data_IF_148018001413
#
_entry.id   IF_148018001413
#
_cell.length_a   1.000
_cell.length_b   1.000
_cell.length_c   1.000
_cell.angle_alpha   90.00
_cell.angle_beta   90.00
_cell.angle_gamma   90.00
#
_symmetry.space_group_name_H-M   'P 1'
#
loop_
_entity.id
_entity.type
_entity.pdbx_description
1 polymer ?
#
# COMPACT_ATOMS: atom_id res chain seq x y z
N UNK A 1 -0.16 -31.14 2.53
CA UNK A 1 -1.11 -30.28 1.75
C UNK A 1 -2.57 -31.62 1.82
N UNK A 2 -3.24 -30.73 2.14
CA UNK A 2 -4.90 -31.27 2.89
C UNK A 2 -5.97 -30.53 1.69
N UNK A 3 -6.33 -31.51 1.46
CA UNK A 3 -8.09 -31.26 0.35
C UNK A 3 -8.84 -30.71 1.85
N UNK A 4 -9.31 -29.71 1.20
CA UNK A 4 -10.49 -28.99 2.23
C UNK A 4 -11.85 -28.79 0.92
N UNK A 5 -12.82 -28.59 1.41
CA UNK A 5 -14.21 -28.41 0.65
C UNK A 5 -14.69 -26.57 1.41
N UNK A 6 -14.56 -25.46 -0.18
CA UNK A 6 -14.55 -24.44 0.09
C UNK A 6 -15.79 -24.20 0.50
N UNK A 7 -16.46 -22.92 1.62
CA UNK A 7 -17.12 -21.99 1.73
C UNK A 7 -17.01 -20.94 1.78
N UNK A 8 -17.74 -20.16 0.84
CA UNK A 8 -17.44 -18.60 0.95
C UNK A 8 -18.14 -17.75 1.85
N UNK A 9 -18.01 -17.49 2.71
CA UNK A 9 -17.99 -16.59 3.96
C UNK A 9 -18.16 -14.84 3.18
N UNK A 10 -19.13 -14.48 3.98
CA UNK A 10 -19.68 -12.88 3.25
C UNK A 10 -19.16 -12.35 4.11
N UNK A 11 -18.00 -12.01 4.46
CA UNK A 11 -17.35 -10.81 5.04
C UNK A 11 -15.88 -10.49 4.64
N UNK A 12 -15.81 -9.34 4.63
CA UNK A 12 -15.14 -8.63 4.42
C UNK A 12 -14.02 -7.66 5.37
N UNK A 13 -12.76 -8.37 5.32
CA UNK A 13 -12.01 -7.95 6.24
C UNK A 13 -10.98 -7.10 5.95
N UNK A 14 -10.62 -6.73 5.22
CA UNK A 14 -9.56 -5.98 4.26
C UNK A 14 -8.21 -6.69 4.51
N UNK A 15 -8.06 -8.14 4.61
CA UNK A 15 -7.54 -8.76 4.65
C UNK A 15 -7.48 -10.38 4.36
N UNK A 16 -6.22 -10.86 4.06
CA UNK A 16 -6.40 -12.53 3.20
C UNK A 16 -6.50 -13.43 4.34
N UNK A 17 -8.00 -13.55 4.58
CA UNK A 17 -8.07 -14.38 5.97
C UNK A 17 -8.98 -15.61 5.61
N UNK A 18 -8.55 -16.69 6.09
CA UNK A 18 -9.36 -17.84 5.97
C UNK A 18 -9.71 -18.86 7.14
N UNK A 19 -10.46 -19.24 7.33
CA UNK A 19 -11.43 -20.09 8.31
C UNK A 19 -11.21 -20.96 8.23
N UNK A 20 -11.10 -21.97 9.11
CA UNK A 20 -10.79 -23.26 9.55
C UNK A 20 -11.35 -23.67 10.91
N UNK A 21 -12.09 -24.95 10.53
CA UNK A 21 -13.00 -25.61 11.90
C UNK A 21 -11.23 -25.63 12.69
N UNK A 22 -11.23 -25.31 13.97
CA UNK A 22 -10.46 -25.63 15.34
C UNK A 22 -10.11 -27.46 15.04
N UNK A 23 -11.63 -28.55 14.99
CA UNK A 23 -10.44 -29.77 14.93
C UNK A 23 -9.62 -30.21 13.83
N UNK A 24 -10.12 -29.36 12.34
CA UNK A 24 -9.00 -29.54 11.60
C UNK A 24 -8.05 -28.68 11.83
N UNK A 25 -7.61 -27.96 12.18
CA UNK A 25 -6.57 -27.34 12.75
C UNK A 25 -5.70 -28.27 13.56
N UNK A 26 -6.11 -28.86 14.62
CA UNK A 26 -5.64 -29.80 15.45
C UNK A 26 -5.04 -31.01 14.30
N UNK A 27 -5.84 -31.35 13.43
CA UNK A 27 -5.35 -32.33 12.74
C UNK A 27 -4.40 -31.94 12.16
N UNK A 28 -4.68 -30.95 11.16
CA UNK A 28 -3.57 -30.48 9.98
C UNK A 28 -2.30 -29.55 10.54
N UNK A 29 -2.01 -29.70 12.36
CA UNK A 29 -1.42 -28.78 12.90
C UNK A 29 -0.78 -27.41 11.81
N UNK A 30 -2.14 -26.93 12.07
CA UNK A 30 -2.39 -25.54 11.91
C UNK A 30 -3.22 -25.13 12.84
N UNK A 31 -2.49 -23.79 13.41
CA UNK A 31 -2.64 -22.62 14.21
C UNK A 31 -3.47 -21.67 14.33
N UNK A 32 -4.26 -20.68 14.72
CA UNK A 32 -4.60 -19.20 14.76
C UNK A 32 -3.29 -18.59 14.35
N UNK A 33 -3.14 -17.56 13.42
CA UNK A 33 -2.39 -16.52 12.63
C UNK A 33 -1.50 -17.53 12.08
N UNK A 34 -1.31 -18.73 11.37
CA UNK A 34 -0.59 -19.62 10.37
C UNK A 34 -0.80 -18.80 9.33
N UNK A 35 0.10 -18.71 8.41
CA UNK A 35 0.18 -18.70 6.76
C UNK A 35 -0.20 -20.11 6.16
N UNK A 36 -0.97 -19.85 5.12
CA UNK A 36 -1.39 -20.83 4.35
C UNK A 36 -1.38 -20.17 2.81
N UNK A 37 -0.77 -21.52 2.29
CA UNK A 37 -1.41 -21.56 0.72
C UNK A 37 -2.23 -22.24 0.30
N UNK A 38 -3.39 -21.88 -0.53
CA UNK A 38 -4.88 -21.66 -0.71
C UNK A 38 -4.36 -22.02 -1.95
N UNK A 39 -4.55 -23.24 -3.07
CA UNK A 39 -4.29 -23.72 -4.45
C UNK A 39 -5.43 -24.32 -4.95
N UNK A 40 -6.35 -23.82 -5.69
CA UNK A 40 -6.85 -23.88 -6.95
C UNK A 40 -7.06 -24.22 -8.44
N UNK A 41 -6.89 -24.87 -9.10
CA UNK A 41 -7.36 -24.70 -10.65
C UNK A 41 -5.76 -23.86 -11.06
N UNK A 42 -4.95 -24.06 -10.24
CA UNK A 42 -3.64 -23.52 -11.48
C UNK A 42 -3.21 -22.10 -10.73
N UNK A 43 -3.89 -21.31 -9.71
CA UNK A 43 -4.30 -20.19 -8.99
C UNK A 43 -3.52 -20.50 -7.47
N UNK A 44 -3.06 -19.64 -6.61
CA UNK A 44 -1.98 -20.15 -5.62
C UNK A 44 -1.97 -18.61 -4.77
N UNK A 45 -3.03 -18.88 -3.94
CA UNK A 45 -3.38 -17.50 -2.51
C UNK A 45 -2.88 -18.16 -1.38
N UNK A 46 -1.45 -16.69 -0.61
CA UNK A 46 -1.20 -17.17 0.12
C UNK A 46 -2.65 -16.25 1.31
N UNK A 47 -2.90 -17.08 2.54
CA UNK A 47 -3.62 -15.96 3.69
C UNK A 47 -3.04 -16.57 4.92
N UNK A 48 -3.57 -16.02 5.93
CA UNK A 48 -4.12 -16.02 7.53
C UNK A 48 -4.76 -17.08 7.85
N UNK A 49 -4.61 -17.86 8.79
CA UNK A 49 -5.50 -18.76 9.29
C UNK A 49 -6.20 -17.84 10.44
N UNK A 50 -7.61 -18.02 10.13
CA UNK A 50 -8.23 -17.73 11.97
C UNK A 50 -9.29 -19.62 12.27
N UNK A 51 -9.44 -19.28 13.50
CA UNK A 51 -10.16 -20.37 13.80
C UNK A 51 -11.61 -19.92 14.06
N UNK A 52 -12.41 -21.37 13.60
CA UNK A 52 -13.78 -21.06 13.81
C UNK A 52 -14.36 -22.37 14.32
N UNK A 53 -15.48 -22.38 15.59
CA UNK A 53 -16.03 -23.68 15.64
C UNK A 53 -17.50 -23.75 14.58
N UNK A 54 -18.23 -22.65 14.52
CA UNK A 54 -19.42 -22.67 14.00
C UNK A 54 -19.60 -22.08 12.37
N UNK A 55 -18.82 -21.32 12.14
CA UNK A 55 -19.06 -20.67 10.45
C UNK A 55 -18.66 -21.73 9.66
N UNK A 56 -17.63 -22.59 9.75
CA UNK A 56 -17.35 -23.88 9.24
C UNK A 56 -17.19 -24.99 9.46
N UNK A 57 -18.11 -25.87 8.97
CA UNK A 57 -17.45 -27.49 9.42
C UNK A 57 -16.22 -28.29 9.25
N UNK A 58 -15.87 -29.20 9.93
CA UNK A 58 -14.96 -29.92 9.65
C UNK A 58 -14.71 -30.54 7.87
N UNK A 59 -13.72 -30.43 7.60
CA UNK A 59 -13.47 -30.71 6.50
C UNK A 59 -13.55 -29.37 5.41
N UNK A 60 -14.10 -28.62 5.49
CA UNK A 60 -14.42 -27.49 5.31
C UNK A 60 -13.60 -26.06 5.27
N UNK A 61 -13.09 -25.53 4.66
CA UNK A 61 -12.07 -24.32 3.97
C UNK A 61 -13.21 -22.83 4.14
N UNK A 62 -13.56 -22.13 5.10
CA UNK A 62 -13.99 -20.80 4.84
C UNK A 62 -13.08 -19.41 4.42
N UNK A 63 -13.60 -18.85 2.94
CA UNK A 63 -13.09 -18.20 2.27
C UNK A 63 -13.90 -16.84 2.14
N UNK A 64 -13.16 -15.74 2.46
CA UNK A 64 -13.34 -14.72 2.72
C UNK A 64 -13.91 -13.71 1.55
N UNK A 65 -14.66 -12.85 1.38
CA UNK A 65 -15.30 -12.17 -0.05
C UNK A 65 -13.57 -11.65 -0.61
N UNK A 66 -12.54 -11.10 0.18
CA UNK A 66 -11.02 -10.36 0.16
C UNK A 66 -10.30 -11.44 -1.13
N UNK A 67 -10.47 -12.73 -0.53
CA UNK A 67 -9.74 -13.97 -1.26
C UNK A 67 -10.53 -14.94 -2.57
N UNK A 68 -11.55 -15.03 -2.26
CA UNK A 68 -12.37 -15.75 -2.90
C UNK A 68 -12.21 -15.53 -4.82
N UNK A 69 -12.41 -13.93 -5.33
CA UNK A 69 -12.25 -13.50 -6.43
C UNK A 69 -10.80 -14.36 -6.79
N UNK A 70 -9.56 -13.78 -6.15
CA UNK A 70 -8.54 -14.13 -6.33
C UNK A 70 -8.04 -15.51 -7.10
N UNK A 71 -8.54 -16.44 -5.88
CA UNK A 71 -8.61 -17.78 -6.56
C UNK A 71 -9.72 -18.30 -7.55
N UNK A 72 -10.44 -17.13 -7.81
CA UNK A 72 -12.06 -17.81 -8.65
C UNK A 72 -13.00 -18.88 -7.52
N UNK A 73 -12.88 -18.81 -6.90
CA UNK A 73 -13.56 -20.02 -5.70
C UNK A 73 -15.54 -20.01 -5.73
N UNK A 74 -15.86 -20.88 -5.85
CA UNK A 74 -17.05 -20.94 -5.63
C UNK A 74 -17.24 -21.99 -4.33
N UNK A 75 -18.36 -22.06 -3.58
CA UNK A 75 -18.98 -22.90 -2.80
C UNK A 75 -19.19 -24.17 -3.21
N UNK A 76 -18.24 -25.07 -2.66
CA UNK A 76 -18.12 -27.06 -2.53
C UNK A 76 -16.92 -27.20 -3.78
N UNK A 77 -16.03 -25.79 -4.36
CA UNK A 77 -14.62 -26.36 -4.82
C UNK A 77 -13.89 -27.10 -3.89
N UNK A 78 -13.18 -27.46 -4.55
CA UNK A 78 -11.58 -28.36 -3.81
C UNK A 78 -10.95 -27.64 -3.42
N UNK A 79 -10.21 -27.12 -2.60
CA UNK A 79 -9.13 -26.25 -2.17
C UNK A 79 -7.99 -27.29 -1.80
N UNK A 80 -6.93 -27.39 -2.17
CA UNK A 80 -5.49 -27.78 -1.45
C UNK A 80 -5.09 -26.39 -0.76
N UNK A 81 -4.91 -26.94 0.76
CA UNK A 81 -4.48 -25.96 1.56
C UNK A 81 -3.18 -26.47 2.13
N UNK A 82 -2.18 -25.80 2.54
CA UNK A 82 -0.88 -26.49 3.12
C UNK A 82 -0.09 -25.07 3.80
N UNK A 83 0.42 -25.35 5.15
CA UNK A 83 1.07 -24.64 5.83
C UNK A 83 2.68 -23.89 4.90
N UNK A 84 2.42 -22.29 5.27
CA UNK A 84 3.63 -21.85 4.66
C UNK A 84 4.48 -21.04 5.41
N UNK A 85 5.77 -21.60 5.51
CA UNK A 85 6.85 -21.65 6.28
C UNK A 85 6.81 -19.58 6.28
N UNK A 86 7.38 -18.98 7.61
CA UNK A 86 7.37 -17.83 7.55
C UNK A 86 8.42 -16.79 6.59
N UNK A 87 8.16 -16.18 5.97
CA UNK A 87 9.11 -15.44 4.33
C UNK A 87 10.68 -14.97 4.97
N UNK A 88 11.38 -15.18 4.00
CA UNK A 88 12.75 -14.61 4.73
C UNK A 88 12.72 -13.11 4.92
N UNK A 89 12.19 -12.84 4.30
CA UNK A 89 12.00 -10.83 4.84
C UNK A 89 11.48 -10.94 6.63
N UNK A 90 10.76 -11.26 6.80
CA UNK A 90 10.79 -11.26 8.18
C UNK A 90 12.01 -11.51 9.12
N UNK A 91 13.29 -11.85 8.71
CA UNK A 91 14.75 -11.99 9.21
C UNK A 91 14.86 -10.72 9.31
N UNK A 92 14.87 -9.89 8.10
CA UNK A 92 15.38 -8.85 7.82
C UNK A 92 14.81 -7.35 7.98
N UNK A 93 13.76 -7.72 8.51
CA UNK A 93 12.41 -7.00 9.57
C UNK A 93 13.00 -6.91 10.59
N UNK A 94 13.30 -7.96 11.18
CA UNK A 94 13.96 -8.55 12.61
C UNK A 94 15.75 -7.52 12.48
N UNK A 95 15.88 -7.81 11.67
CA UNK A 95 17.71 -6.82 11.47
C UNK A 95 17.20 -5.56 11.59
N UNK A 96 16.23 -4.94 11.10
CA UNK A 96 16.30 -3.40 10.82
C UNK A 96 15.75 -3.04 12.40
N UNK A 97 14.84 -4.27 13.21
CA UNK A 97 14.21 -3.85 14.79
C UNK A 97 15.77 -3.19 15.46
N UNK A 98 16.40 -4.29 15.22
CA UNK A 98 17.80 -4.27 16.07
C UNK A 98 18.90 -3.68 15.63
N UNK A 99 18.38 -1.99 14.47
CA UNK A 99 19.53 -1.57 13.95
C UNK A 99 19.95 -1.43 13.09
N UNK A 100 19.73 -2.53 12.42
CA UNK A 100 21.10 -3.35 10.98
C UNK A 100 20.48 -2.51 10.21
N UNK A 101 21.28 -2.63 9.30
CA UNK A 101 21.47 -1.82 7.42
C UNK A 101 20.70 -2.90 7.09
N UNK A 102 20.05 -2.70 6.17
CA UNK A 102 19.10 -3.67 4.96
C UNK A 102 20.17 -3.07 3.74
N UNK A 103 20.12 -4.17 2.72
CA UNK A 103 20.30 -4.60 1.62
C UNK A 103 19.51 -4.14 0.35
N UNK A 104 19.84 -3.93 -0.88
CA UNK A 104 18.58 -3.82 -1.44
C UNK A 104 18.05 -4.76 -2.40
N UNK A 105 17.94 -6.18 -1.71
CA UNK A 105 17.33 -7.18 -2.47
C UNK A 105 16.58 -7.90 -0.78
N UNK A 106 16.91 -7.53 0.58
CA UNK A 106 16.14 -7.28 1.55
C UNK A 106 15.35 -6.26 1.74
N UNK A 107 15.10 -4.87 0.97
CA UNK A 107 14.42 -4.19 0.89
C UNK A 107 13.32 -4.51 0.17
N UNK A 108 13.52 -5.21 -0.95
CA UNK A 108 13.08 -5.61 -2.17
C UNK A 108 12.05 -6.95 -1.19
N UNK A 109 12.73 -7.81 -1.18
CA UNK A 109 11.73 -9.02 -0.22
C UNK A 109 10.88 -8.49 0.65
N UNK A 110 11.09 -7.28 1.02
CA UNK A 110 10.02 -7.23 2.48
C UNK A 110 8.66 -6.58 1.54
N UNK A 111 9.19 -5.62 0.64
CA UNK A 111 8.35 -5.14 0.26
C UNK A 111 7.64 -5.91 -0.90
N UNK A 112 8.05 -6.50 -1.47
CA UNK A 112 7.03 -8.02 -1.77
C UNK A 112 6.52 -8.46 -1.76
N UNK A 113 7.00 -9.25 -0.26
CA UNK A 113 6.35 -10.07 0.61
C UNK A 113 4.61 -9.22 1.54
N UNK A 114 5.41 -8.04 1.37
CA UNK A 114 3.85 -7.39 1.91
C UNK A 114 2.69 -7.21 0.97
N UNK A 115 2.81 -6.88 -0.55
CA UNK A 115 2.07 -6.55 -1.34
C UNK A 115 1.58 -8.38 -1.67
N UNK A 116 2.49 -9.38 -1.73
CA UNK A 116 2.15 -10.87 -1.77
C UNK A 116 0.93 -10.95 -0.49
N UNK A 117 0.69 -10.74 0.58
CA UNK A 117 0.26 -10.70 1.91
C UNK A 117 0.82 -11.79 2.65
N UNK A 118 2.25 -12.04 2.48
CA UNK A 118 3.06 -13.04 3.08
C UNK A 118 3.55 -12.32 4.30
N UNK A 119 3.36 -10.78 4.64
CA UNK A 119 3.56 -9.83 6.20
C UNK A 119 2.19 -9.97 6.94
N UNK A 120 2.24 -10.31 8.13
CA UNK A 120 1.40 -10.05 9.30
C UNK A 120 1.38 -8.47 9.36
N UNK A 121 0.38 -8.16 9.84
CA UNK A 121 0.23 -6.42 10.42
C UNK A 121 1.53 -6.23 11.36
N UNK A 122 1.23 -7.52 12.49
CA UNK A 122 2.66 -7.43 13.63
C UNK A 122 3.68 -7.21 12.81
N UNK A 123 3.87 -7.89 11.69
CA UNK A 123 5.62 -7.65 11.02
C UNK A 123 6.04 -6.16 10.01
N UNK A 124 4.51 -6.19 9.21
CA UNK A 124 4.52 -4.55 9.18
C UNK A 124 4.80 -3.51 10.16
N UNK A 125 3.95 -3.78 10.94
CA UNK A 125 4.50 -2.54 12.49
C UNK A 125 5.72 -2.49 12.69
N UNK A 126 5.96 -4.07 12.93
CA UNK A 126 7.00 -4.26 13.28
C UNK A 126 8.64 -3.40 12.58
N UNK A 127 8.74 -3.38 11.05
CA UNK A 127 9.01 -2.55 10.16
C UNK A 127 8.95 -0.82 10.34
N UNK A 128 7.92 -0.67 10.57
CA UNK A 128 7.37 0.97 10.29
C UNK A 128 8.32 1.26 11.63
N UNK A 129 7.99 0.50 13.12
CA UNK A 129 8.48 1.37 14.12
C UNK A 129 9.69 1.10 14.05
N UNK A 130 10.72 0.36 13.58
CA UNK A 130 12.34 0.31 13.32
C UNK A 130 12.72 1.34 12.61
N UNK A 131 11.67 1.97 11.49
CA UNK A 131 12.16 3.09 10.74
C UNK A 131 11.98 4.14 11.79
N UNK A 132 10.74 4.41 12.42
CA UNK A 132 10.87 5.54 13.68
C UNK A 132 11.82 5.64 14.18
N UNK A 133 12.41 4.82 14.93
CA UNK A 133 13.46 4.60 15.64
C UNK A 133 14.97 4.43 15.79
N UNK A 134 14.86 4.07 13.92
CA UNK A 134 16.70 4.31 13.64
C UNK A 134 16.83 4.44 12.28
N UNK A 135 15.30 5.29 11.61
CA UNK A 135 15.24 5.55 10.52
C UNK A 135 16.06 5.00 9.25
N UNK A 136 16.64 5.52 7.94
CA UNK A 136 16.61 4.90 7.33
C UNK A 136 18.00 5.62 6.22
N UNK A 137 19.18 4.85 6.15
CA UNK A 137 20.34 5.43 5.35
C UNK A 137 19.72 6.15 3.67
N UNK A 138 20.29 7.31 3.25
CA UNK A 138 19.59 7.62 1.62
C UNK A 138 20.02 6.10 0.86
N UNK A 139 20.62 5.48 0.88
CA UNK A 139 20.41 4.32 0.06
C UNK A 139 19.24 3.10 0.28
N UNK A 140 19.27 2.65 1.63
CA UNK A 140 17.88 2.29 1.96
C UNK A 140 16.40 2.75 1.51
N UNK A 141 16.76 4.25 1.71
CA UNK A 141 15.95 4.86 1.42
C UNK A 141 15.31 5.01 -0.31
N UNK A 142 16.59 5.06 -1.11
CA UNK A 142 16.03 4.92 -2.54
C UNK A 142 15.61 3.49 -3.23
N UNK A 143 16.51 2.35 -2.30
CA UNK A 143 15.75 1.15 -2.13
C UNK A 143 14.13 1.05 -1.99
N UNK A 144 13.75 1.38 -1.09
CA UNK A 144 12.49 1.25 -0.08
C UNK A 144 11.39 1.92 -1.08
N UNK A 145 11.93 3.26 -1.82
CA UNK A 145 11.22 4.07 -2.61
C UNK A 145 11.27 3.30 -3.31
N UNK A 146 11.79 2.80 -4.77
CA UNK A 146 12.01 2.16 -6.19
C UNK A 146 11.07 0.87 -5.87
N UNK A 147 11.18 -0.24 -4.68
CA UNK A 147 10.25 -1.29 -3.92
C UNK A 147 9.39 -1.03 -4.57
N UNK A 148 8.91 -0.17 -3.70
CA UNK A 148 7.07 0.17 -3.95
C UNK A 148 6.68 0.46 -5.11
N UNK A 149 7.66 1.53 -5.93
CA UNK A 149 6.85 2.20 -7.31
C UNK A 149 6.63 0.90 -7.90
N UNK A 150 7.64 0.05 -8.06
CA UNK A 150 7.93 -1.25 -8.76
C UNK A 150 6.95 -2.74 -8.89
N UNK A 151 6.47 -1.97 -7.49
CA UNK A 151 5.00 -3.02 -7.28
C UNK A 151 4.03 -2.67 -7.85
N UNK A 152 3.88 -1.25 -8.10
CA UNK A 152 2.41 -0.77 -8.66
C UNK A 152 1.87 -0.71 -10.33
N UNK A 153 1.79 0.11 -10.68
CA UNK A 153 1.01 0.72 -12.26
C UNK A 153 1.99 1.72 -12.31
N UNK A 154 2.98 2.09 -13.87
CA UNK A 154 3.89 2.88 -14.13
C UNK A 154 3.24 3.18 -15.32
N UNK A 155 2.54 4.50 -15.63
CA UNK A 155 2.38 5.74 -16.87
C UNK A 155 3.15 6.42 -17.15
N UNK A 156 3.42 6.45 -18.21
CA UNK A 156 4.51 6.79 -19.32
C UNK A 156 3.08 7.72 -20.64
N UNK A 157 4.09 9.34 -20.32
CA UNK A 157 3.23 9.99 -21.15
C UNK A 157 4.23 10.16 -22.22
N UNK A 158 5.16 9.55 -22.65
CA UNK A 158 6.12 9.86 -23.95
C UNK A 158 6.42 11.46 -23.77
N UNK A 159 6.37 12.55 -22.63
CA UNK A 159 6.58 13.70 -22.82
C UNK A 159 7.21 14.16 -21.69
N UNK A 160 8.04 15.26 -20.81
CA UNK A 160 8.16 15.91 -19.69
C UNK A 160 6.83 15.99 -19.00
N UNK A 161 6.84 15.40 -17.50
CA UNK A 161 6.25 15.54 -16.80
C UNK A 161 6.47 16.22 -15.32
N UNK A 162 5.73 16.87 -15.26
CA UNK A 162 5.92 18.10 -13.76
C UNK A 162 4.69 17.88 -12.85
N UNK A 163 5.33 18.04 -11.70
CA UNK A 163 4.56 18.01 -10.63
C UNK A 163 4.60 18.94 -9.24
N UNK A 164 3.99 18.85 -8.62
CA UNK A 164 4.12 20.07 -7.13
C UNK A 164 3.73 18.68 -6.08
N UNK A 165 4.17 18.70 -4.95
CA UNK A 165 3.73 17.81 -3.80
C UNK A 165 4.32 18.89 -2.42
N UNK A 166 2.80 18.80 -1.96
CA UNK A 166 2.97 19.70 -0.57
C UNK A 166 2.68 18.43 0.68
N UNK A 167 4.16 18.31 1.33
CA UNK A 167 3.95 17.97 3.00
C UNK A 167 2.77 17.89 3.44
N UNK A 168 1.67 18.95 3.21
CA UNK A 168 0.10 19.42 4.08
C UNK A 168 0.65 19.81 5.49
N UNK A 169 -0.33 19.41 6.30
CA UNK A 169 -0.46 19.61 7.40
C UNK A 169 -1.39 21.11 7.75
N UNK A 170 -1.38 21.88 6.35
CA UNK A 170 -1.55 23.64 6.79
C UNK A 170 -3.49 23.15 6.58
N UNK A 171 -4.63 23.65 7.52
CA UNK A 171 -5.61 23.76 6.87
C UNK A 171 -6.36 24.74 5.73
N UNK A 172 -7.05 24.42 5.06
CA UNK A 172 -7.82 25.13 4.22
C UNK A 172 -6.84 25.40 3.00
N UNK A 173 -5.11 24.79 3.30
CA UNK A 173 -4.49 24.59 1.96
C UNK A 173 -5.56 24.35 0.40
N UNK A 174 -5.16 25.04 -0.14
CA UNK A 174 -6.37 24.71 -1.72
C UNK A 174 -4.79 24.86 -3.18
N UNK A 175 -3.74 25.09 -2.85
CA UNK A 175 -2.78 25.31 -3.55
C UNK A 175 -2.59 24.85 -5.12
N UNK A 176 -2.66 23.60 -4.91
CA UNK A 176 -3.02 22.05 -5.99
C UNK A 176 -3.73 22.65 -7.15
N UNK A 177 -4.65 23.33 -6.39
CA UNK A 177 -6.26 23.55 -7.35
C UNK A 177 -5.78 24.81 -8.17
N UNK A 178 -5.15 25.92 -7.80
CA UNK A 178 -4.98 27.10 -8.52
C UNK A 178 -3.62 26.56 -9.61
N UNK A 179 -2.83 25.77 -8.82
CA UNK A 179 -0.80 25.48 -9.59
C UNK A 179 -1.50 24.63 -10.37
N UNK A 180 -2.11 23.78 -10.40
CA UNK A 180 -2.18 22.39 -12.09
C UNK A 180 -2.89 23.17 -13.04
N UNK A 181 -3.97 24.31 -12.95
CA UNK A 181 -4.24 24.65 -14.34
C UNK A 181 -4.01 25.75 -14.80
N UNK A 182 -2.89 26.20 -13.41
CA UNK A 182 -1.88 27.64 -14.06
C UNK A 182 -0.23 26.97 -14.80
N UNK A 183 0.06 25.74 -14.64
CA UNK A 183 1.16 25.05 -15.05
C UNK A 183 0.06 24.53 -16.65
N UNK A 184 -0.79 24.06 -16.78
CA UNK A 184 -1.08 23.30 -17.88
C UNK A 184 -1.35 24.25 -18.54
N UNK A 185 -1.76 25.54 -18.54
CA UNK A 185 -2.07 27.06 -19.33
C UNK A 185 -0.86 27.63 -19.49
N UNK A 186 0.43 27.09 -19.62
CA UNK A 186 1.93 27.39 -19.62
C UNK A 186 1.87 26.48 -20.58
N UNK A 187 1.45 25.22 -21.37
CA UNK A 187 2.01 23.93 -21.95
C UNK A 187 2.51 22.67 -21.30
N UNK A 188 2.56 22.80 -19.76
CA UNK A 188 3.49 21.75 -19.30
C UNK A 188 2.57 20.54 -19.07
N UNK A 189 2.78 19.30 -19.03
CA UNK A 189 2.31 18.63 -18.41
C UNK A 189 2.17 18.06 -16.79
N UNK A 190 0.92 18.20 -16.51
CA UNK A 190 1.01 17.92 -14.68
C UNK A 190 -0.21 17.11 -14.42
N UNK A 191 0.30 15.84 -14.43
CA UNK A 191 -0.45 14.83 -13.83
C UNK A 191 -0.75 14.75 -11.74
N UNK A 192 -1.33 15.94 -11.17
CA UNK A 192 -0.92 15.67 -9.96
C UNK A 192 -1.96 14.72 -9.20
N UNK A 193 -1.16 13.86 -8.94
CA UNK A 193 -1.34 12.73 -7.74
C UNK A 193 -1.87 13.28 -6.23
N UNK A 194 -3.15 13.19 -5.43
CA UNK A 194 -2.98 13.16 -4.47
C UNK A 194 -3.45 12.11 -3.61
N UNK A 195 -3.57 12.19 -2.19
CA UNK A 195 -3.93 11.63 -1.30
C UNK A 195 -5.23 12.02 -0.48
N UNK A 196 -6.56 11.10 -0.29
CA UNK A 196 -7.54 11.72 0.70
C UNK A 196 -6.95 12.38 1.87
N UNK A 197 -7.91 13.26 3.16
CA UNK A 197 -7.31 13.43 4.42
C UNK A 197 -6.71 12.30 5.03
N UNK A 198 -5.57 12.08 5.62
CA UNK A 198 -4.95 11.18 6.66
C UNK A 198 -5.17 11.63 7.54
N UNK A 199 -4.71 13.20 8.21
CA UNK A 199 -4.26 13.70 9.14
C UNK A 199 -4.70 15.36 9.16
N UNK A 200 -4.84 15.79 8.19
CA UNK A 200 -5.77 17.28 7.53
C UNK A 200 -7.60 16.96 7.54
N UNK A 201 -7.66 17.93 7.86
CA UNK A 201 -9.54 18.09 7.48
C UNK A 201 -10.00 17.71 6.30
N UNK A 202 -8.81 18.27 5.11
CA UNK A 202 -9.45 17.79 3.78
C UNK A 202 -8.21 17.58 3.18
N UNK A 203 -7.90 16.59 2.49
CA UNK A 203 -6.99 16.59 0.89
C UNK A 203 -7.10 17.61 -0.15
N UNK A 204 -6.06 17.39 -0.92
CA UNK A 204 -6.48 17.97 -2.22
C UNK A 204 -7.73 17.35 -3.17
N UNK A 205 -7.36 15.61 -2.80
CA UNK A 205 -8.20 14.89 -3.84
C UNK A 205 -9.84 14.98 -3.15
N UNK A 206 -9.77 15.23 -2.31
CA UNK A 206 -11.34 15.29 -1.03
C UNK A 206 -11.83 16.73 -1.73
N UNK A 207 -11.00 17.75 -1.74
CA UNK A 207 -11.78 18.88 -2.08
C UNK A 207 -11.87 19.02 -3.41
N UNK A 208 -10.96 18.06 -4.80
CA UNK A 208 -11.24 18.36 -6.24
C UNK A 208 -12.60 17.62 -5.94
N UNK A 209 -12.63 16.16 -5.58
CA UNK A 209 -13.89 15.50 -5.82
C UNK A 209 -15.52 16.14 -5.72
N UNK A 210 -15.80 17.68 -4.70
CA UNK A 210 -16.66 18.56 -4.51
C UNK A 210 -16.76 18.44 -6.25
N UNK A 211 -15.63 19.48 -7.17
CA UNK A 211 -15.74 20.04 -7.88
C UNK A 211 -16.02 19.23 -9.60
N UNK A 212 -15.19 17.66 -9.48
CA UNK A 212 -15.54 16.85 -10.68
C UNK A 212 -14.77 15.60 -9.94
N UNK A 213 -15.43 14.65 -10.86
CA UNK A 213 -14.29 12.99 -10.18
C UNK A 213 -13.05 13.19 -10.20
N UNK A 214 -12.17 12.10 -9.38
CA UNK A 214 -10.92 12.37 -8.54
C UNK A 214 -11.08 11.07 -9.41
N UNK A 215 -11.66 9.66 -9.21
CA UNK A 215 -10.85 8.51 -9.48
C UNK A 215 -10.99 8.17 -10.71
N UNK A 216 -10.04 7.69 -11.61
CA UNK A 216 -9.22 7.19 -12.71
C UNK A 216 -8.39 5.88 -12.92
N UNK A 217 -8.74 5.18 -13.36
CA UNK A 217 -7.16 4.57 -13.68
C UNK A 217 -6.38 4.97 -14.46
N UNK A 218 -5.44 4.08 -14.93
CA UNK A 218 -4.18 4.67 -15.00
C UNK A 218 -4.62 5.43 -16.91
N UNK A 219 -4.91 4.51 -17.62
CA UNK A 219 -4.91 4.94 -19.00
C UNK A 219 -6.23 6.13 -18.93
N UNK A 220 -7.20 6.30 -18.06
CA UNK A 220 -7.96 7.40 -18.07
C UNK A 220 -7.26 8.48 -17.84
N UNK A 221 -6.59 8.14 -16.84
CA UNK A 221 -5.83 9.36 -16.53
C UNK A 221 -4.63 9.73 -17.83
N UNK A 222 -3.94 9.09 -18.33
CA UNK A 222 -2.94 9.44 -19.28
C UNK A 222 -4.12 10.40 -20.38
N UNK A 223 -4.92 9.70 -20.77
CA UNK A 223 -5.81 10.43 -21.69
C UNK A 223 -6.15 12.00 -21.49
N UNK A 224 -6.66 12.19 -20.18
CA UNK A 224 -7.47 13.07 -19.69
C UNK A 224 -6.15 14.05 -19.37
N UNK A 225 -4.98 13.66 -18.85
CA UNK A 225 -3.74 14.47 -19.27
C UNK A 225 -2.93 15.12 -20.22
N UNK A 226 -2.96 14.30 -21.29
CA UNK A 226 -2.83 14.34 -22.54
C UNK A 226 -3.48 15.42 -23.23
N UNK A 227 -4.84 15.39 -22.96
CA UNK A 227 -5.99 16.25 -23.67
C UNK A 227 -6.51 17.61 -22.91
N UNK A 228 -5.92 17.61 -21.72
CA UNK A 228 -5.95 18.91 -20.77
C UNK A 228 -4.79 19.44 -20.40
N UNK A 229 -3.71 18.92 -20.70
CA UNK A 229 -2.27 19.31 -20.00
C UNK A 229 -2.12 19.17 -18.72
N UNK A 230 -3.45 18.93 -17.71
CA UNK A 230 -3.21 17.99 -16.49
C UNK A 230 -4.50 18.04 -15.61
N UNK A 231 -4.56 17.40 -14.43
CA UNK A 231 -5.77 16.18 -13.66
C UNK A 231 -5.02 16.38 -12.55
N UNK A 232 -6.54 16.14 -11.77
CA UNK A 232 -6.01 16.40 -10.11
C UNK A 232 -6.95 15.01 -9.52
N UNK A 233 -6.13 14.17 -9.58
CA UNK A 233 -6.78 12.51 -9.47
C UNK A 233 -6.35 12.04 -7.90
N UNK A 234 -6.97 10.87 -6.82
CA UNK A 234 -6.48 10.40 -6.27
C UNK A 234 -5.49 9.36 -6.41
N UNK A 235 -4.99 9.47 -6.05
CA UNK A 235 -3.68 8.05 -6.01
C UNK A 235 -4.19 6.92 -5.25
N UNK A 236 -5.07 6.85 -4.60
CA UNK A 236 -5.40 5.13 -4.50
C UNK A 236 -6.37 4.43 -5.69
N UNK A 237 -6.83 5.35 -5.86
CA UNK A 237 -7.68 4.33 -7.27
C UNK A 237 -6.40 4.10 -8.41
N UNK A 238 -5.43 4.24 -8.52
CA UNK A 238 -4.65 4.07 -9.84
C UNK A 238 -3.32 3.01 -9.53
N UNK A 239 -3.38 2.45 -8.09
CA UNK A 239 -2.59 1.40 -7.90
C UNK A 239 -1.32 1.50 -7.92
N UNK A 240 -0.99 2.77 -7.82
CA UNK A 240 0.62 3.17 -8.04
C UNK A 240 1.71 2.54 -7.06
N UNK A 241 1.34 2.42 -5.56
CA UNK A 241 2.49 1.68 -4.96
C UNK A 241 1.44 1.34 -4.06
N UNK A 242 0.50 -0.19 -4.50
CA UNK A 242 0.26 -0.88 -3.15
C UNK A 242 0.67 -1.09 -2.13
N UNK A 243 2.14 -1.62 -2.11
CA UNK A 243 2.84 -1.66 -0.99
C UNK A 243 2.18 -0.31 -0.43
N UNK A 244 2.65 0.61 -0.30
CA UNK A 244 2.42 1.95 0.63
C UNK A 244 0.96 2.17 0.87
N UNK A 245 -0.13 1.18 -0.12
CA UNK A 245 -1.46 1.65 0.73
C UNK A 245 -1.45 0.62 1.79
N UNK A 246 -1.01 -0.43 1.65
CA UNK A 246 -1.11 -1.39 2.82
C UNK A 246 -0.61 -0.99 4.27
N UNK A 247 0.75 -0.06 3.72
CA UNK A 247 1.77 0.50 4.74
C UNK A 247 0.74 1.39 5.53
N UNK A 248 -0.04 2.12 4.76
CA UNK A 248 -0.72 3.46 5.23
C UNK A 248 -1.48 3.02 6.10
N UNK A 249 -2.15 1.79 6.44
CA UNK A 249 -3.49 1.45 7.27
C UNK A 249 -2.90 1.29 8.26
N UNK A 250 -1.43 0.40 8.52
CA UNK A 250 -0.73 -0.10 9.57
C UNK A 250 -0.47 1.26 10.31
N UNK A 251 0.09 2.22 9.73
CA UNK A 251 0.34 3.76 10.09
C UNK A 251 -0.42 4.56 10.77
N UNK A 252 -1.92 3.97 10.20
CA UNK A 252 -2.79 4.78 10.68
C UNK A 252 -3.39 4.35 12.13
N UNK A 253 -3.35 2.94 12.00
CA UNK A 253 -3.21 2.10 13.40
C UNK A 253 -2.85 2.65 14.51
N UNK A 254 -1.09 2.75 13.98
CA UNK A 254 -0.59 2.78 14.87
C UNK A 254 -0.13 4.51 15.10
N UNK A 255 -0.75 5.10 14.58
CA UNK A 255 -0.75 6.94 14.40
C UNK A 255 0.95 7.43 14.20
N UNK A 256 1.69 6.53 13.31
CA UNK A 256 3.15 6.82 13.27
C UNK A 256 2.98 7.46 12.08
N UNK A 257 4.51 8.32 11.83
CA UNK A 257 4.24 8.65 10.40
C UNK A 257 5.98 8.59 10.04
N UNK A 258 6.39 7.60 9.88
CA UNK A 258 8.14 7.22 10.02
C UNK A 258 8.56 8.21 8.87
N UNK A 259 9.60 9.05 8.74
CA UNK A 259 10.34 9.99 8.24
C UNK A 259 10.49 9.36 6.65
N UNK A 260 11.53 8.64 6.94
CA UNK A 260 11.43 7.46 5.82
C UNK A 260 10.88 6.91 4.94
N UNK A 261 9.40 6.43 5.17
CA UNK A 261 8.42 5.66 4.87
C UNK A 261 7.97 6.91 4.12
N UNK A 262 7.26 7.94 4.44
CA UNK A 262 6.28 9.14 4.34
C UNK A 262 6.92 10.16 3.27
N UNK A 263 8.87 9.73 3.19
CA UNK A 263 9.52 9.80 1.28
C UNK A 263 8.90 9.17 0.96
N UNK A 264 9.67 7.57 1.00
CA UNK A 264 9.09 6.56 -0.08
C UNK A 264 7.78 6.69 -0.50
N UNK A 265 6.93 6.93 0.52
CA UNK A 265 5.15 6.95 -0.27
C UNK A 265 5.33 7.86 -1.12
N UNK A 266 5.88 9.13 -0.53
CA UNK A 266 4.94 10.26 -1.92
C UNK A 266 6.40 9.59 -3.13
N UNK A 267 7.44 9.75 -3.14
CA UNK A 267 8.24 9.64 -4.08
C UNK A 267 7.79 8.06 -4.95
N UNK A 268 7.87 7.47 -4.25
CA UNK A 268 6.91 5.91 -5.24
C UNK A 268 6.36 6.45 -6.10
N UNK A 269 5.18 6.99 -5.79
CA UNK A 269 3.61 7.59 -6.52
C UNK A 269 4.21 8.36 -7.54
N UNK A 270 5.35 9.44 -7.08
CA UNK A 270 5.82 9.78 -8.33
C UNK A 270 6.61 9.46 -9.69
N UNK A 271 7.35 8.78 -9.02
CA UNK A 271 7.83 7.61 -10.09
C UNK A 271 7.22 6.90 -10.62
N UNK A 272 5.99 6.63 -9.98
CA UNK A 272 4.89 5.50 -10.93
C UNK A 272 4.73 6.48 -12.06
N UNK A 273 4.18 7.66 -11.84
CA UNK A 273 3.04 8.73 -13.22
C UNK A 273 4.45 8.84 -13.58
N UNK A 274 5.94 9.03 -13.60
CA UNK A 274 7.21 9.20 -14.50
C UNK A 274 7.11 10.39 -13.96
N UNK A 275 7.55 11.18 -13.41
CA UNK A 275 7.41 12.92 -12.88
C UNK A 275 9.05 12.95 -12.96
N UNK A 276 9.35 13.63 -13.79
CA UNK A 276 11.04 14.47 -14.21
C UNK A 276 10.85 15.28 -13.57
N UNK A 277 9.96 16.86 -13.34
CA UNK A 277 10.54 17.80 -12.49
C UNK A 277 9.24 18.18 -11.30
N UNK A 278 9.68 18.12 -10.04
CA UNK A 278 9.15 18.02 -9.03
C UNK A 278 9.74 19.88 -8.54
N UNK A 279 8.73 20.45 -7.74
CA UNK A 279 8.57 21.35 -6.77
C UNK A 279 7.72 20.56 -5.44
N UNK A 280 8.54 20.75 -4.31
CA UNK A 280 8.31 20.14 -2.97
C UNK A 280 7.94 21.70 -2.46
N UNK A 281 6.89 21.67 -1.53
CA UNK A 281 6.03 22.84 -1.00
C UNK A 281 6.01 21.94 0.68
N UNK A 282 7.06 22.83 1.62
CA UNK A 282 7.28 22.44 2.92
C UNK A 282 6.63 23.37 3.58
N UNK A 283 5.51 23.51 4.00
CA UNK A 283 4.73 24.45 4.91
C UNK A 283 5.51 24.44 5.90
N UNK A 284 6.14 25.41 6.79
CA UNK A 284 6.52 25.38 8.09
C UNK A 284 5.57 26.25 9.22
N UNK A 285 5.42 25.57 10.36
CA UNK A 285 4.81 26.59 11.48
C UNK A 285 4.35 25.75 11.95
N UNK A 286 3.21 26.40 13.44
CA UNK A 286 2.88 25.29 14.47
C UNK A 286 1.73 24.91 14.31
N UNK A 287 0.67 25.15 13.05
CA UNK A 287 0.38 23.84 12.70
C UNK A 287 0.17 23.33 11.31
N UNK A 288 1.76 22.91 10.75
CA UNK A 288 2.55 22.01 9.93
C UNK A 288 2.62 20.78 10.37
N UNK A 289 3.20 20.07 9.31
CA UNK A 289 3.85 19.13 9.89
C UNK A 289 5.04 18.84 10.28
N UNK A 290 5.54 19.96 9.74
CA UNK A 290 6.84 20.40 10.01
C UNK A 290 6.86 21.94 10.97
N UNK A 291 7.64 21.67 11.73
CA UNK A 291 7.25 23.22 13.27
C UNK A 291 8.60 24.38 12.82
N UNK A 292 9.32 23.78 11.81
CA UNK A 292 10.92 24.94 11.90
C UNK A 292 11.20 24.91 10.36
N UNK A 293 11.87 25.70 10.49
CA UNK A 293 12.93 26.05 8.71
C UNK A 293 13.80 24.65 8.73
N UNK A 294 14.27 24.65 9.78
CA UNK A 294 15.57 23.89 9.99
C UNK A 294 15.26 22.23 9.92
N UNK A 295 14.02 21.76 10.32
CA UNK A 295 13.49 20.76 10.00
C UNK A 295 13.52 20.17 8.86
N UNK A 296 12.70 21.33 8.33
CA UNK A 296 12.35 21.02 6.53
C UNK A 296 13.74 21.12 5.79
N UNK A 297 14.79 21.33 6.45
CA UNK A 297 15.67 21.30 5.30
C UNK A 297 17.03 20.21 5.02
N UNK A 298 16.39 19.23 6.46
CA UNK A 298 16.70 18.04 6.96
C UNK A 298 16.12 17.47 6.02
#
# INVERSE_FOLDING_TARGET
MTQFTSRVIDIMTGHRIVLLNGKDCERVDIRAHDRVSLKQNGRDVAAMVDTTTTLVGQGEVGITKDIAPELNVKDGDKIEVSLLPSPSSTQFIRKKIFGGGLAKDEVQSIIQDTVNGFLSEVEMAGFLIAQQFHGMTDDEQVWLTKAMADTGERIDFERPVYDKHSVGGVPGNKVSLLIVPIVASAGLLIPKTSSRAITSPSGTGDTMSVLAPVEFSADELKEVTLKAGGAIVWGGSLHLAPADDVFIQVEHQLRIDPESQMIASIMAKKLAVGVDFMVLDLPVGHEAKIASSDDGRR
#
